data_IF_128666523424
#
_entry.id   IF_128666523424
#
_cell.length_a   1.000
_cell.length_b   1.000
_cell.length_c   1.000
_cell.angle_alpha   90.00
_cell.angle_beta   90.00
_cell.angle_gamma   90.00
#
_symmetry.space_group_name_H-M   'P 1'
#
loop_
_entity.id
_entity.type
_entity.pdbx_description
1 polymer ?
#
# COMPACT_ATOMS: atom_id res chain seq x y z
N UNK A 1 -1.84 -4.82 -6.90
CA UNK A 1 -3.17 -4.38 -6.27
C UNK A 1 -2.95 -4.10 -5.05
N UNK A 2 -2.93 -2.85 -4.33
CA UNK A 2 -2.94 -2.37 -2.81
C UNK A 2 -4.21 -2.56 -2.37
N UNK A 3 -4.89 -3.24 -1.15
CA UNK A 3 -6.01 -3.32 -0.82
C UNK A 3 -6.26 -3.53 1.09
N UNK A 4 -7.82 -3.26 1.30
CA UNK A 4 -7.68 -3.34 3.20
C UNK A 4 -8.24 -4.59 3.36
N UNK A 5 -7.51 -4.70 4.31
CA UNK A 5 -7.93 -6.31 5.18
C UNK A 5 -8.80 -6.93 5.24
N UNK A 6 -10.55 -5.83 5.06
CA UNK A 6 -11.30 -5.71 5.46
C UNK A 6 -12.30 -6.51 3.56
N UNK A 7 -11.16 -5.84 2.62
CA UNK A 7 -11.39 -6.11 1.18
C UNK A 7 -10.42 -7.53 1.22
N UNK A 8 -9.82 -7.98 1.76
CA UNK A 8 -9.08 -9.40 1.55
C UNK A 8 -9.68 -10.21 2.19
N UNK A 9 -10.37 -10.08 3.55
CA UNK A 9 -11.75 -10.96 4.10
C UNK A 9 -12.92 -11.36 3.13
N UNK A 10 -13.35 -10.37 2.76
CA UNK A 10 -13.96 -10.50 1.41
C UNK A 10 -13.56 -11.25 0.01
N UNK A 11 -12.38 -11.35 -0.06
CA UNK A 11 -11.80 -12.03 -1.56
C UNK A 11 -11.43 -13.53 -0.61
N UNK A 12 -11.73 -13.78 0.47
CA UNK A 12 -11.44 -14.86 1.00
C UNK A 12 -12.93 -15.76 1.14
N UNK A 13 -13.43 -14.95 1.39
CA UNK A 13 -15.11 -15.63 1.63
C UNK A 13 -15.86 -15.54 -0.16
N UNK A 14 -15.14 -15.69 -0.97
CA UNK A 14 -15.74 -15.85 -2.21
C UNK A 14 -16.06 -17.35 -2.47
N UNK A 15 -17.10 -17.62 -2.76
CA UNK A 15 -17.67 -18.88 -3.13
C UNK A 15 -16.80 -19.30 -4.34
N UNK A 16 -16.72 -21.10 -4.49
CA UNK A 16 -16.05 -21.61 -5.57
C UNK A 16 -16.46 -20.82 -7.61
N UNK A 17 -17.38 -20.79 -7.30
CA UNK A 17 -18.21 -20.39 -8.56
C UNK A 17 -17.73 -18.84 -8.73
N UNK A 18 -17.13 -18.15 -7.98
CA UNK A 18 -16.65 -16.56 -8.31
C UNK A 18 -15.14 -16.97 -8.60
N UNK A 19 -14.52 -17.58 -8.26
CA UNK A 19 -12.88 -17.89 -8.20
C UNK A 19 -12.63 -18.65 -9.65
N UNK A 20 -11.86 -18.14 -10.62
CA UNK A 20 -11.06 -19.38 -11.35
C UNK A 20 -10.60 -20.69 -10.97
N UNK A 21 -10.16 -21.36 -11.59
CA UNK A 21 -9.32 -22.31 -10.69
C UNK A 21 -8.09 -22.11 -10.50
N UNK A 22 -7.12 -21.09 -10.73
CA UNK A 22 -5.72 -21.00 -9.99
C UNK A 22 -6.05 -19.96 -9.53
N UNK A 23 -7.19 -18.91 -9.47
CA UNK A 23 -6.72 -17.98 -8.32
C UNK A 23 -7.53 -18.35 -7.06
N UNK A 24 -8.79 -19.69 -7.30
CA UNK A 24 -9.38 -20.66 -6.28
C UNK A 24 -7.59 -21.34 -5.48
N UNK A 25 -6.81 -21.94 -6.37
CA UNK A 25 -5.47 -22.81 -5.94
C UNK A 25 -4.42 -21.48 -4.91
N UNK A 26 -4.42 -20.18 -5.48
CA UNK A 26 -3.68 -19.71 -4.65
C UNK A 26 -4.43 -18.85 -3.35
N UNK A 27 -5.22 -18.54 -3.09
CA UNK A 27 -6.00 -18.72 -1.85
C UNK A 27 -6.39 -19.43 -1.33
N UNK A 28 -6.56 -21.13 -1.66
CA UNK A 28 -6.85 -21.70 -0.87
C UNK A 28 -5.53 -22.25 -0.31
N UNK A 29 -4.56 -22.64 -0.70
CA UNK A 29 -3.17 -23.09 -0.45
C UNK A 29 -1.76 -22.04 0.11
N UNK A 30 -2.38 -20.64 0.28
CA UNK A 30 -1.48 -19.73 1.23
C UNK A 30 -1.63 -20.12 2.53
N UNK A 31 -0.70 -21.00 2.55
CA UNK A 31 -0.38 -21.14 4.26
C UNK A 31 0.08 -19.87 4.77
N UNK A 32 -0.24 -18.98 5.96
CA UNK A 32 0.05 -18.15 6.47
C UNK A 32 -0.74 -16.86 6.45
N UNK A 33 -1.62 -17.09 5.56
CA UNK A 33 -2.98 -15.90 6.00
C UNK A 33 -2.89 -15.17 5.01
N UNK A 34 -2.23 -14.44 3.96
CA UNK A 34 -1.97 -13.56 3.15
C UNK A 34 -2.15 -14.17 1.67
N UNK A 35 -3.06 -13.33 1.02
CA UNK A 35 -3.98 -13.44 -0.29
C UNK A 35 -2.54 -12.79 -1.15
N UNK A 36 -2.05 -13.38 -1.88
CA UNK A 36 -0.75 -13.05 -2.67
C UNK A 36 -1.08 -12.81 -4.21
N UNK A 37 -2.05 -13.04 -4.56
CA UNK A 37 -2.14 -13.32 -5.96
C UNK A 37 -3.70 -13.40 -6.96
N UNK A 38 -4.70 -13.13 -6.93
CA UNK A 38 -5.59 -13.22 -7.63
C UNK A 38 -5.68 -12.57 -9.36
N UNK A 39 -6.10 -13.63 -9.97
CA UNK A 39 -6.21 -13.59 -11.87
C UNK A 39 -4.83 -12.93 -12.20
N UNK A 40 -4.45 -13.35 -11.95
CA UNK A 40 -2.72 -12.85 -12.49
C UNK A 40 -2.58 -11.50 -11.60
N UNK A 41 -3.26 -10.98 -11.05
CA UNK A 41 -2.38 -9.65 -10.22
C UNK A 41 -2.00 -9.83 -9.22
N UNK A 42 -0.52 -9.42 -8.97
CA UNK A 42 -0.58 -9.34 -6.97
C UNK A 42 -1.20 -8.31 -6.27
N UNK A 43 -1.43 -9.24 -5.27
CA UNK A 43 -1.98 -8.16 -4.12
C UNK A 43 -1.47 -8.05 -2.67
N UNK A 44 -0.99 -6.73 -2.16
CA UNK A 44 -0.63 -6.26 -1.05
C UNK A 44 -1.72 -6.04 0.05
N UNK A 45 -2.04 -6.39 1.09
CA UNK A 45 -2.89 -5.66 2.23
C UNK A 45 -1.87 -4.66 3.07
N UNK A 46 -2.38 -3.80 2.58
CA UNK A 46 -2.12 -2.48 3.69
C UNK A 46 -2.88 -2.12 5.04
N UNK A 47 -2.78 -2.47 6.07
CA UNK A 47 -3.61 -1.83 7.18
C UNK A 47 -4.29 -0.29 6.77
N UNK A 48 -3.37 0.31 6.42
CA UNK A 48 -3.51 1.68 6.52
C UNK A 48 -4.78 2.03 5.38
N UNK A 49 -4.84 1.25 4.95
CA UNK A 49 -6.32 1.52 3.73
C UNK A 49 -7.88 0.85 4.45
N UNK A 50 -7.13 0.09 5.47
CA UNK A 50 -8.95 -0.11 5.98
C UNK A 50 -9.55 0.77 7.04
N UNK A 51 -10.94 0.48 6.85
CA UNK A 51 -12.28 1.39 7.35
C UNK A 51 -11.61 2.28 8.43
N UNK A 52 -11.76 3.46 8.64
CA UNK A 52 -10.91 4.61 9.47
C UNK A 52 -9.94 4.45 9.93
N UNK A 53 -9.41 4.07 8.99
CA UNK A 53 -7.81 4.61 8.67
C UNK A 53 -7.69 5.75 8.09
N UNK A 54 -6.27 6.51 8.27
CA UNK A 54 -5.89 8.13 7.63
C UNK A 54 -5.75 7.89 6.21
N UNK A 55 -5.39 7.26 5.96
CA UNK A 55 -5.36 6.59 4.15
C UNK A 55 -6.79 6.83 3.61
N UNK A 56 -7.29 5.85 4.36
CA UNK A 56 -8.71 5.54 3.49
C UNK A 56 -9.27 6.56 3.97
N UNK A 57 -9.47 7.51 4.91
CA UNK A 57 -10.34 8.47 4.71
C UNK A 57 -9.86 9.83 4.17
N UNK A 58 -8.89 10.15 4.05
CA UNK A 58 -8.01 10.98 3.07
C UNK A 58 -8.66 10.80 1.35
N UNK A 59 -8.69 9.49 1.24
CA UNK A 59 -8.52 8.78 -0.14
C UNK A 59 -10.34 9.17 -0.45
N UNK A 60 -11.33 8.71 0.31
CA UNK A 60 -12.49 8.93 0.43
C UNK A 60 -12.92 10.43 0.45
N UNK A 61 -12.57 11.19 1.21
CA UNK A 61 -12.53 12.59 1.39
C UNK A 61 -12.49 13.31 -0.13
N UNK A 62 -11.25 12.93 -0.82
CA UNK A 62 -10.28 13.76 -2.03
C UNK A 62 -11.83 13.04 -3.31
N UNK A 63 -12.05 12.26 -3.32
CA UNK A 63 -12.83 11.63 -4.15
C UNK A 63 -14.36 11.22 -3.97
N UNK A 64 -14.63 12.02 -2.92
CA UNK A 64 -16.29 12.21 -2.55
C UNK A 64 -16.93 12.89 -3.54
N UNK A 65 -18.02 12.69 -3.78
CA UNK A 65 -18.79 12.84 -5.45
C UNK A 65 -18.25 12.21 -6.58
N UNK A 66 -17.37 11.65 -6.66
CA UNK A 66 -16.85 10.62 -7.38
C UNK A 66 -17.48 9.36 -7.42
N UNK A 67 -17.20 9.05 -5.99
CA UNK A 67 -17.37 7.42 -5.68
C UNK A 67 -19.23 6.99 -5.77
N UNK A 68 -19.55 5.72 -6.01
CA UNK A 68 -20.68 5.46 -5.85
C UNK A 68 -21.24 5.62 -4.21
N UNK A 69 -22.13 5.67 -4.03
CA UNK A 69 -22.76 5.78 -2.14
C UNK A 69 -22.62 4.45 -1.52
N UNK A 70 -22.34 4.24 -0.47
CA UNK A 70 -22.30 2.65 0.49
C UNK A 70 -20.84 2.59 -0.26
N UNK A 71 -19.36 3.02 -1.08
CA UNK A 71 -18.38 2.29 -0.59
C UNK A 71 -17.65 3.51 0.46
N UNK A 72 -16.75 2.60 1.15
CA UNK A 72 -15.78 2.65 1.98
C UNK A 72 -14.55 2.27 1.94
N UNK A 73 -14.38 1.41 1.11
CA UNK A 73 -12.79 0.85 1.18
C UNK A 73 -12.04 1.19 0.10
N UNK A 74 -10.95 1.96 0.08
CA UNK A 74 -9.87 2.44 -1.37
C UNK A 74 -9.08 0.98 -1.72
N UNK A 75 -9.12 1.00 -2.97
CA UNK A 75 -8.48 -0.07 -3.51
C UNK A 75 -7.75 0.46 -4.83
N UNK A 76 -6.05 0.43 -4.38
CA UNK A 76 -5.13 1.21 -5.36
C UNK A 76 -4.31 0.53 -5.96
N UNK A 77 -4.63 0.46 -7.47
CA UNK A 77 -3.52 -0.23 -8.05
C UNK A 77 -2.88 0.28 -9.23
N UNK A 78 -1.68 -0.39 -9.11
CA UNK A 78 -0.11 0.20 -9.92
C UNK A 78 0.35 -0.87 -10.95
N UNK A 79 0.31 -0.18 -12.08
CA UNK A 79 1.11 -1.11 -12.75
C UNK A 79 2.62 -0.68 -13.10
N UNK A 80 3.36 -1.69 -12.24
CA UNK A 80 5.00 -1.93 -12.12
C UNK A 80 5.82 -2.06 -13.20
N UNK A 81 4.98 -2.50 -14.02
CA UNK A 81 5.82 -3.29 -15.58
C UNK A 81 7.16 -2.27 -16.26
N UNK A 82 6.79 -1.14 -15.96
CA UNK A 82 7.54 0.02 -16.81
C UNK A 82 8.17 0.75 -15.59
N UNK A 83 8.94 0.59 -15.59
CA UNK A 83 10.28 1.01 -13.80
C UNK A 83 10.51 2.79 -14.05
N UNK A 84 10.12 3.07 -15.71
CA UNK A 84 10.17 4.85 -15.20
C UNK A 84 8.98 5.68 -15.21
N UNK A 85 8.04 4.44 -14.48
CA UNK A 85 6.57 5.56 -14.68
C UNK A 85 6.51 5.83 -13.00
N UNK A 86 7.35 5.55 -11.86
CA UNK A 86 7.44 5.73 -10.66
C UNK A 86 9.11 5.78 -10.02
N UNK A 87 9.08 7.16 -9.61
CA UNK A 87 10.44 7.74 -9.31
C UNK A 87 10.99 8.18 -7.89
N UNK A 88 11.93 7.62 -7.31
CA UNK A 88 11.85 8.43 -6.01
C UNK A 88 13.33 9.22 -5.75
N UNK A 89 13.43 10.79 -6.49
CA UNK A 89 14.73 11.35 -6.44
C UNK A 89 15.45 11.10 -4.76
N UNK A 90 16.47 10.62 -4.78
CA UNK A 90 17.33 10.96 -3.64
C UNK A 90 18.23 12.16 -3.70
N UNK A 91 18.32 12.95 -2.64
CA UNK A 91 19.11 14.46 -3.01
C UNK A 91 20.18 13.82 -1.90
N UNK A 92 19.75 13.72 -0.56
CA UNK A 92 20.46 13.25 0.06
C UNK A 92 20.44 11.52 0.83
N UNK A 93 21.18 10.93 0.65
CA UNK A 93 21.07 9.25 1.65
C UNK A 93 21.15 9.41 3.17
N UNK A 94 20.61 8.15 3.79
CA UNK A 94 20.42 8.35 5.05
C UNK A 94 22.06 8.60 5.67
N UNK A 95 22.17 9.69 6.82
CA UNK A 95 23.23 10.11 7.43
C UNK A 95 22.91 10.21 8.84
N UNK A 96 23.95 9.60 9.34
CA UNK A 96 23.41 8.79 11.08
C UNK A 96 25.51 9.88 11.37
N UNK A 97 24.86 10.76 12.82
CA UNK A 97 25.93 11.29 13.46
C UNK A 97 25.84 11.23 14.63
N UNK A 98 26.93 11.44 15.47
CA UNK A 98 26.80 10.78 16.86
C UNK A 98 26.46 12.64 17.62
N UNK A 99 25.50 12.92 18.56
CA UNK A 99 25.18 13.80 19.07
C UNK A 99 26.14 14.33 20.30
N UNK A 100 27.57 14.85 19.88
CA UNK A 100 28.85 15.70 20.82
C UNK A 100 27.92 16.60 22.13
N UNK A 101 26.83 17.02 21.86
CA UNK A 101 26.64 17.72 23.20
C UNK A 101 25.80 16.77 24.26
N UNK A 102 25.62 15.38 24.23
CA UNK A 102 25.21 14.78 25.11
C UNK A 102 26.40 14.25 25.80
N UNK A 103 27.66 14.00 25.42
CA UNK A 103 28.60 13.54 26.31
C UNK A 103 29.25 13.99 27.46
N UNK A 104 28.57 15.43 27.57
CA UNK A 104 28.73 16.18 29.11
C UNK A 104 27.71 15.50 30.43
N UNK A 105 26.93 15.00 29.42
CA UNK A 105 25.59 14.63 30.53
C UNK A 105 25.87 12.62 30.78
N UNK A 106 26.49 12.35 30.21
CA UNK A 106 27.13 11.17 30.13
C UNK A 106 26.14 9.98 29.20
N UNK A 107 25.26 10.76 28.71
CA UNK A 107 24.35 10.21 27.80
C UNK A 107 24.89 9.83 25.91
N UNK A 108 24.76 9.05 25.43
CA UNK A 108 25.24 8.62 24.17
C UNK A 108 23.42 9.15 23.18
N UNK A 109 23.49 10.13 22.31
CA UNK A 109 22.44 9.97 20.98
C UNK A 109 23.00 9.88 19.92
N UNK A 110 22.28 9.44 19.10
CA UNK A 110 22.42 9.74 17.35
C UNK A 110 21.38 10.40 16.96
N UNK A 111 21.70 11.30 15.49
CA UNK A 111 20.52 11.69 15.26
C UNK A 111 21.24 11.03 13.31
N UNK A 112 19.84 11.18 12.87
CA UNK A 112 19.58 11.14 11.28
C UNK A 112 19.18 11.84 10.35
N UNK A 113 19.07 11.70 9.13
CA UNK A 113 18.25 12.54 8.24
C UNK A 113 18.74 11.99 7.10
N UNK A 114 17.34 11.68 6.19
CA UNK A 114 17.87 11.84 4.55
C UNK A 114 16.66 12.51 4.19
N UNK A 115 17.31 12.63 3.06
CA UNK A 115 16.63 13.60 1.60
C UNK A 115 15.79 13.20 0.28
N UNK A 116 14.77 12.50 0.13
CA UNK A 116 14.01 11.63 -0.76
C UNK A 116 12.43 12.42 -0.69
N UNK A 117 12.40 11.87 -2.34
CA UNK A 117 10.66 12.53 -2.36
C UNK A 117 10.40 11.56 -3.43
N UNK A 118 9.22 10.89 -3.60
CA UNK A 118 8.24 10.01 -5.08
C UNK A 118 7.52 11.00 -5.94
N UNK A 119 7.51 10.35 -7.01
CA UNK A 119 6.74 11.29 -7.90
C UNK A 119 6.31 9.79 -8.36
N UNK A 120 5.43 9.72 -9.47
CA UNK A 120 4.92 9.04 -10.10
C UNK A 120 4.43 10.30 -11.83
N UNK A 121 5.72 9.67 -12.52
CA UNK A 121 5.84 10.44 -13.63
C UNK A 121 4.80 10.13 -14.88
N UNK A 122 3.82 8.82 -14.53
CA UNK A 122 2.57 8.14 -15.51
C UNK A 122 1.70 8.01 -14.64
N UNK A 123 0.74 8.96 -14.26
CA UNK A 123 -0.36 8.71 -13.80
C UNK A 123 -1.75 8.13 -14.50
N UNK A 124 -1.52 7.27 -15.86
CA UNK A 124 -2.39 6.26 -16.41
C UNK A 124 -1.81 5.15 -15.87
N UNK A 125 -0.67 4.77 -14.96
CA UNK A 125 -0.15 3.74 -14.46
C UNK A 125 -0.93 3.72 -13.14
N UNK A 126 -1.40 4.04 -12.34
CA UNK A 126 -2.29 4.68 -11.22
C UNK A 126 -3.57 4.52 -11.44
N UNK A 127 -4.53 3.27 -10.90
CA UNK A 127 -6.00 2.67 -10.69
C UNK A 127 -6.26 3.41 -9.53
N UNK A 128 -7.21 3.79 -9.32
CA UNK A 128 -8.19 4.37 -7.85
C UNK A 128 -9.57 3.25 -8.14
N UNK A 129 -9.85 2.88 -6.87
CA UNK A 129 -11.24 2.26 -6.91
C UNK A 129 -11.81 1.74 -5.54
N UNK A 130 -12.97 2.07 -5.40
CA UNK A 130 -13.35 1.86 -3.97
C UNK A 130 -14.52 0.36 -4.02
N UNK A 131 -14.34 0.01 -3.36
CA UNK A 131 -15.33 -0.97 -3.16
C UNK A 131 -16.77 -1.25 -1.38
#
# INVERSE_FOLDING_TARGET
LYISPEAEEDIRNFGVDELDEVSRREVITQEGGLLARMFGVNLHVLDELGDGQEYNDYYLSDLSGTLPAGKQEIVVGLDLTNRDSFVMPVRQGVQIWEDPTLHRQRRAGMYGWAEQGFAALDTRRVLLGAL
#
